data_IF_340963646355
#
_entry.id   IF_340963646355
#
_cell.length_a   1.000
_cell.length_b   1.000
_cell.length_c   1.000
_cell.angle_alpha   90.00
_cell.angle_beta   90.00
_cell.angle_gamma   90.00
#
_symmetry.space_group_name_H-M   'P 1'
#
loop_
_entity.id
_entity.type
_entity.pdbx_description
1 polymer ?
#
# COMPACT_ATOMS: atom_id res chain seq x y z
N UNK A 1 25.33 7.25 16.81
CA UNK A 1 25.38 8.02 16.12
C UNK A 1 26.13 7.10 14.89
N UNK A 2 25.81 6.64 13.93
CA UNK A 2 26.48 6.26 12.99
C UNK A 2 24.89 6.20 11.56
N UNK A 3 25.07 7.18 10.94
CA UNK A 3 23.66 7.00 9.17
C UNK A 3 24.70 6.15 8.59
N UNK A 4 24.47 5.50 8.59
CA UNK A 4 24.71 3.90 7.67
C UNK A 4 23.91 3.95 6.84
N UNK A 5 24.22 5.31 5.76
CA UNK A 5 23.30 5.27 4.68
C UNK A 5 24.29 4.40 3.58
N UNK A 6 24.22 3.25 3.56
CA UNK A 6 24.40 2.07 2.66
C UNK A 6 23.53 1.79 1.52
N UNK A 7 23.91 2.36 0.27
CA UNK A 7 23.57 2.08 -0.79
C UNK A 7 23.68 0.49 -0.79
N UNK A 8 23.02 -0.33 -1.07
CA UNK A 8 23.11 -1.39 -1.08
C UNK A 8 22.56 -1.94 -2.70
N UNK A 9 23.42 -1.62 -3.40
CA UNK A 9 23.26 -1.87 -4.77
C UNK A 9 24.17 -3.34 -5.22
N UNK A 10 23.61 -4.01 -5.40
CA UNK A 10 23.67 -4.96 -6.55
C UNK A 10 22.56 -5.92 -7.32
N UNK A 11 22.10 -6.46 -8.41
CA UNK A 11 23.43 -6.11 -9.50
C UNK A 11 22.57 -6.62 -10.60
N UNK A 12 22.08 -6.25 -12.02
CA UNK A 12 22.51 -6.40 -13.02
C UNK A 12 21.55 -6.08 -13.82
N UNK A 13 21.66 -4.02 -13.91
CA UNK A 13 21.04 -3.11 -14.75
C UNK A 13 21.14 -1.83 -14.25
N UNK A 14 21.76 -1.12 -14.40
CA UNK A 14 21.88 -0.01 -13.08
C UNK A 14 21.01 0.61 -12.54
N UNK A 15 19.92 0.82 -11.37
CA UNK A 15 19.50 1.48 -10.32
C UNK A 15 20.03 1.75 -9.19
N UNK A 16 20.12 2.66 -8.72
CA UNK A 16 20.61 3.07 -7.50
C UNK A 16 19.20 3.21 -6.63
N UNK A 17 19.23 2.78 -5.29
CA UNK A 17 18.44 3.29 -4.46
C UNK A 17 18.89 4.20 -3.83
N UNK A 18 17.90 4.58 -3.01
CA UNK A 18 18.05 5.56 -2.50
C UNK A 18 16.70 5.26 -1.07
N UNK A 19 16.96 5.52 0.31
CA UNK A 19 16.76 4.97 1.59
C UNK A 19 16.48 6.37 2.16
N UNK A 20 14.98 6.77 2.88
CA UNK A 20 14.80 8.07 3.85
C UNK A 20 14.26 7.15 5.16
N UNK A 21 14.98 8.00 5.87
CA UNK A 21 14.68 7.73 6.94
C UNK A 21 13.08 8.06 7.43
N UNK A 22 12.41 7.42 7.67
CA UNK A 22 11.19 8.02 8.12
C UNK A 22 10.88 8.35 9.61
N UNK A 23 11.67 9.02 9.83
CA UNK A 23 11.34 9.99 11.23
C UNK A 23 10.78 10.81 11.45
N UNK A 24 9.87 11.34 10.49
CA UNK A 24 9.33 12.12 10.81
C UNK A 24 7.78 10.84 11.23
N UNK A 25 8.00 9.90 11.12
CA UNK A 25 6.46 9.01 11.62
C UNK A 25 6.36 9.38 13.20
N UNK A 26 7.07 10.14 14.18
CA UNK A 26 6.98 10.16 15.40
C UNK A 26 5.66 10.83 15.73
N UNK A 27 4.38 9.83 15.50
CA UNK A 27 3.29 9.72 16.41
C UNK A 27 2.53 8.48 15.94
N UNK A 28 2.65 7.36 15.12
CA UNK A 28 1.73 6.78 14.40
C UNK A 28 2.00 5.24 16.12
N UNK A 29 1.26 4.43 15.67
CA UNK A 29 0.87 3.41 16.61
C UNK A 29 1.76 1.94 15.86
N UNK A 30 2.50 1.84 14.77
CA UNK A 30 3.04 1.15 13.70
C UNK A 30 3.93 0.27 15.10
N UNK A 31 4.44 -1.22 14.54
CA UNK A 31 5.77 -1.64 14.93
C UNK A 31 6.71 -1.14 14.68
N UNK A 32 7.53 -1.02 15.69
CA UNK A 32 8.92 -0.82 15.76
C UNK A 32 9.32 0.68 14.94
N UNK A 33 8.56 1.78 15.09
CA UNK A 33 8.83 2.69 14.07
C UNK A 33 10.03 3.46 13.80
N UNK A 34 10.92 3.21 14.71
CA UNK A 34 12.71 3.57 14.57
C UNK A 34 13.27 2.76 13.54
N UNK A 35 12.56 1.70 12.99
CA UNK A 35 13.45 0.75 12.17
C UNK A 35 12.78 0.91 10.78
N UNK A 36 11.56 1.90 10.46
CA UNK A 36 10.92 1.95 9.44
C UNK A 36 11.78 2.61 8.19
N UNK A 37 12.10 2.39 7.14
CA UNK A 37 12.19 3.05 5.98
C UNK A 37 11.51 3.18 4.61
N UNK A 38 11.70 4.07 3.98
CA UNK A 38 10.79 4.35 2.91
C UNK A 38 12.23 4.12 1.56
N UNK A 39 12.44 3.08 1.05
CA UNK A 39 12.81 3.02 -0.25
C UNK A 39 12.34 2.71 -1.49
N UNK A 40 13.34 3.85 -2.27
CA UNK A 40 13.12 4.15 -4.02
C UNK A 40 13.63 3.77 -4.65
N UNK A 41 13.40 3.77 -6.02
CA UNK A 41 13.86 4.17 -6.94
C UNK A 41 14.68 5.34 -7.41
N UNK A 42 16.01 4.91 -7.82
CA UNK A 42 16.56 6.36 -8.54
C UNK A 42 16.86 6.38 -10.01
N UNK A 43 17.41 7.17 -10.39
CA UNK A 43 17.55 7.22 -11.89
C UNK A 43 18.74 8.09 -12.48
N UNK A 44 19.80 8.63 -11.80
CA UNK A 44 20.66 9.33 -11.86
C UNK A 44 20.96 10.13 -13.11
N UNK A 45 21.09 9.15 -14.05
CA UNK A 45 21.04 9.68 -15.25
C UNK A 45 20.36 10.51 -16.02
N UNK A 46 19.24 10.51 -15.39
CA UNK A 46 17.69 11.41 -15.75
C UNK A 46 17.81 12.34 -14.61
N UNK A 47 18.58 12.54 -13.24
CA UNK A 47 18.10 13.80 -12.35
C UNK A 47 17.66 13.18 -11.73
N UNK A 48 16.83 11.70 -11.66
CA UNK A 48 15.30 11.22 -10.94
C UNK A 48 15.72 10.79 -9.59
N UNK A 49 15.44 11.15 -8.25
CA UNK A 49 16.03 11.17 -7.08
C UNK A 49 15.26 10.09 -6.13
N UNK A 50 13.67 10.10 -7.00
CA UNK A 50 12.76 9.50 -6.21
C UNK A 50 12.04 9.04 -7.23
N UNK A 51 11.35 7.81 -7.89
CA UNK A 51 10.61 7.67 -9.29
C UNK A 51 9.31 6.20 -7.98
N UNK A 52 8.36 5.74 -8.61
CA UNK A 52 7.63 5.18 -8.01
C UNK A 52 7.86 3.37 -8.88
N UNK A 53 8.31 2.72 -7.73
CA UNK A 53 8.82 1.07 -8.55
C UNK A 53 7.75 0.30 -8.76
N UNK A 54 8.02 -0.21 -10.13
CA UNK A 54 6.97 -1.29 -10.66
C UNK A 54 6.26 -2.41 -9.61
N UNK A 55 5.71 -3.07 -9.74
CA UNK A 55 5.30 -4.27 -9.07
C UNK A 55 6.18 -5.23 -9.11
N UNK A 56 6.53 -5.21 -10.68
CA UNK A 56 8.04 -6.30 -10.92
C UNK A 56 8.96 -6.44 -9.87
N UNK A 57 9.50 -4.99 -10.39
CA UNK A 57 10.75 -4.65 -10.01
C UNK A 57 10.36 -4.81 -8.18
N UNK A 58 9.79 -4.07 -7.40
CA UNK A 58 9.54 -4.33 -6.12
C UNK A 58 9.24 -5.69 -6.13
N UNK A 59 8.93 -6.64 -6.36
CA UNK A 59 9.41 -8.74 -6.48
C UNK A 59 10.43 -8.90 -6.48
N UNK A 60 10.95 -8.20 -7.45
CA UNK A 60 13.13 -8.36 -7.66
C UNK A 60 13.72 -7.85 -6.33
N UNK A 61 13.11 -7.04 -5.79
CA UNK A 61 13.91 -6.45 -5.01
C UNK A 61 13.59 -7.09 -3.31
N UNK A 62 12.50 -7.75 -3.04
CA UNK A 62 11.94 -8.41 -1.88
C UNK A 62 12.57 -9.79 -1.92
N UNK A 63 12.87 -10.40 -2.88
CA UNK A 63 13.64 -11.65 -3.93
C UNK A 63 14.98 -11.48 -3.36
N UNK A 64 15.62 -10.84 -3.86
CA UNK A 64 17.19 -9.91 -3.82
C UNK A 64 17.24 -9.58 -2.53
N UNK A 65 16.25 -9.02 -1.76
CA UNK A 65 16.44 -8.39 -0.28
C UNK A 65 17.24 -9.42 0.99
N UNK A 66 18.09 -8.82 1.23
CA UNK A 66 19.07 -9.05 2.20
C UNK A 66 19.19 -8.03 3.29
N UNK A 67 18.88 -6.88 3.31
CA UNK A 67 18.84 -6.00 4.13
C UNK A 67 17.82 -5.82 4.57
N UNK A 68 16.71 -5.55 4.54
CA UNK A 68 15.22 -5.28 5.91
C UNK A 68 15.05 -6.97 5.95
N UNK A 69 14.59 -7.24 7.33
CA UNK A 69 13.61 -7.62 8.07
C UNK A 69 12.49 -8.25 6.75
N UNK A 70 11.76 -7.23 6.72
CA UNK A 70 10.45 -7.47 5.74
C UNK A 70 10.15 -5.83 4.43
N UNK A 71 9.74 -6.19 3.66
CA UNK A 71 9.28 -5.36 2.91
C UNK A 71 7.99 -5.46 2.41
N UNK A 72 7.19 -4.13 2.12
CA UNK A 72 5.86 -3.93 1.71
C UNK A 72 5.85 -3.18 0.06
N UNK A 73 4.90 -3.06 -0.18
CA UNK A 73 5.12 -1.86 -1.45
C UNK A 73 3.50 -1.12 -1.33
N UNK A 74 3.49 -0.05 -1.60
CA UNK A 74 2.31 0.73 -1.23
C UNK A 74 2.01 1.80 -3.00
N UNK A 75 1.06 2.24 -3.44
CA UNK A 75 0.41 3.22 -3.94
C UNK A 75 -0.49 4.23 -3.72
N UNK A 76 -0.97 5.08 -4.02
CA UNK A 76 -2.23 6.01 -3.83
C UNK A 76 -2.86 5.44 -5.39
N UNK A 77 -4.22 5.46 -4.90
CA UNK A 77 -5.58 5.25 -6.22
C UNK A 77 -6.76 6.16 -5.91
N UNK A 78 -7.05 6.17 -6.82
CA UNK A 78 -8.57 7.37 -6.27
C UNK A 78 -9.62 6.22 -6.60
N UNK A 79 -10.55 5.86 -6.36
CA UNK A 79 -11.67 5.02 -6.32
C UNK A 79 -13.00 5.49 -6.28
N UNK A 80 -13.72 5.61 -7.44
CA UNK A 80 -14.85 5.69 -7.36
C UNK A 80 -16.18 5.24 -6.39
N UNK A 81 -16.43 5.24 -5.57
CA UNK A 81 -17.45 4.12 -4.95
C UNK A 81 -19.20 4.60 -4.90
N UNK A 82 -19.62 3.65 -5.74
CA UNK A 82 -20.90 3.38 -5.76
C UNK A 82 -21.80 2.82 -4.53
N UNK A 83 -22.81 3.28 -4.13
CA UNK A 83 -23.74 2.67 -2.94
C UNK A 83 -24.32 4.02 -2.40
N UNK A 84 -25.35 4.77 -2.88
CA UNK A 84 -26.12 5.86 -2.44
C UNK A 84 -26.76 6.82 -3.57
N UNK A 85 -26.94 8.12 -2.78
CA UNK A 85 -27.82 8.82 -3.99
C UNK A 85 -26.67 8.94 -4.67
N UNK A 86 -25.29 9.35 -4.79
CA UNK A 86 -24.36 9.90 -5.47
C UNK A 86 -23.04 9.02 -5.54
N UNK A 87 -22.42 9.10 -6.45
CA UNK A 87 -20.96 8.39 -6.81
C UNK A 87 -20.14 9.12 -5.92
N UNK A 88 -19.00 8.87 -5.60
CA UNK A 88 -18.12 9.63 -4.41
C UNK A 88 -16.70 8.84 -4.93
N UNK A 89 -15.80 10.02 -5.16
CA UNK A 89 -14.63 9.53 -5.36
C UNK A 89 -13.42 9.83 -4.02
N UNK A 90 -12.77 8.45 -3.75
CA UNK A 90 -12.27 8.53 -2.42
C UNK A 90 -10.75 7.92 -2.78
N UNK A 91 -9.70 8.84 -2.19
CA UNK A 91 -8.53 8.58 -2.12
C UNK A 91 -8.31 7.07 -1.07
N UNK A 92 -7.46 6.02 -1.59
CA UNK A 92 -7.22 4.68 -1.07
C UNK A 92 -6.00 4.04 -1.74
N UNK A 93 -5.83 3.26 -1.35
CA UNK A 93 -4.07 3.06 -1.28
C UNK A 93 -4.68 1.24 -2.44
N UNK A 94 -3.27 0.85 -2.60
CA UNK A 94 -2.88 -0.32 -3.27
C UNK A 94 -1.69 -0.67 -2.47
N UNK A 95 -1.87 -2.11 -1.77
CA UNK A 95 -1.06 -2.43 -0.92
C UNK A 95 -0.25 -3.55 -0.73
N UNK A 96 1.11 -4.56 -1.01
CA UNK A 96 1.48 -5.82 -0.83
C UNK A 96 0.42 -6.22 0.45
N UNK A 97 -0.12 -7.63 0.62
CA UNK A 97 -0.17 -8.22 2.05
C UNK A 97 0.84 -7.82 2.94
N UNK A 98 2.24 -8.11 2.92
CA UNK A 98 2.84 -7.68 4.06
C UNK A 98 2.76 -6.13 4.82
N UNK A 99 1.89 -5.23 4.18
CA UNK A 99 1.93 -4.62 4.70
C UNK A 99 1.33 -4.10 5.86
N UNK A 100 0.58 -5.17 6.34
CA UNK A 100 -0.20 -4.97 8.11
C UNK A 100 0.76 -5.91 8.68
N UNK A 101 1.09 -6.54 8.31
CA UNK A 101 2.13 -7.10 9.48
C UNK A 101 2.80 -6.74 9.68
N UNK A 102 3.73 -5.74 8.57
CA UNK A 102 5.12 -4.90 8.88
C UNK A 102 4.87 -3.98 9.28
N UNK A 103 3.59 -3.40 9.71
CA UNK A 103 3.12 -1.96 10.60
C UNK A 103 2.66 -2.42 11.69
N UNK A 104 2.25 -3.82 12.26
CA UNK A 104 1.53 -4.52 13.31
C UNK A 104 0.22 -4.28 13.86
N UNK A 105 -0.56 -3.43 12.78
CA UNK A 105 -1.96 -3.21 11.65
C UNK A 105 -3.09 -4.42 12.41
N UNK A 106 -4.24 -4.09 13.53
CA UNK A 106 -4.54 -5.02 13.46
C UNK A 106 -6.44 -4.71 12.73
N UNK A 107 -7.24 -5.53 12.29
CA UNK A 107 -8.42 -5.11 11.71
C UNK A 107 -9.54 -5.04 12.77
N UNK A 108 -10.24 -4.32 12.83
CA UNK A 108 -11.55 -4.29 13.80
C UNK A 108 -12.16 -5.34 13.84
N UNK A 109 -12.37 -5.61 12.23
CA UNK A 109 -13.32 -6.77 12.04
C UNK A 109 -12.75 -7.43 10.73
N UNK A 110 -12.87 -8.81 10.43
CA UNK A 110 -12.26 -9.35 9.40
C UNK A 110 -10.92 -9.53 9.46
N UNK A 111 -10.19 -9.60 8.46
CA UNK A 111 -8.76 -10.14 8.13
C UNK A 111 -8.03 -8.94 6.74
N UNK A 112 -6.93 -9.72 7.22
CA UNK A 112 -6.27 -8.49 5.71
C UNK A 112 -5.93 -9.65 4.86
N UNK A 113 -5.03 -8.63 3.22
CA UNK A 113 -5.02 -9.48 2.27
C UNK A 113 -4.06 -10.81 2.67
N UNK A 114 -4.87 -11.72 1.55
CA UNK A 114 -3.93 -12.77 1.31
C UNK A 114 -2.53 -12.76 0.36
N UNK A 115 -1.41 -13.32 0.47
CA UNK A 115 -0.01 -13.35 -0.60
C UNK A 115 -1.22 -13.74 -2.27
N UNK A 116 -2.04 -14.83 -2.59
CA UNK A 116 -3.05 -15.09 -3.79
C UNK A 116 -3.85 -13.83 -4.17
N UNK A 117 -4.10 -13.69 -2.98
CA UNK A 117 -5.00 -12.13 -3.62
C UNK A 117 -3.93 -10.57 -4.49
N UNK A 118 -2.82 -11.19 -4.00
CA UNK A 118 -2.07 -9.89 -5.01
C UNK A 118 -1.82 -10.92 -6.93
N UNK A 119 -2.05 -11.60 -7.16
CA UNK A 119 -2.74 -12.28 -7.84
C UNK A 119 -3.53 -11.84 -9.11
N UNK A 120 -3.40 -11.53 -10.44
CA UNK A 120 -4.89 -11.10 -11.44
C UNK A 120 -5.90 -11.87 -11.26
N UNK A 121 -7.28 -11.63 -11.18
CA UNK A 121 -8.07 -12.15 -10.97
C UNK A 121 -8.67 -12.70 -9.46
N UNK A 122 -7.78 -12.64 -8.96
CA UNK A 122 -7.84 -13.03 -7.33
C UNK A 122 -7.90 -11.52 -6.60
N UNK A 123 -7.73 -10.45 -6.95
CA UNK A 123 -7.43 -9.26 -6.05
C UNK A 123 -8.72 -8.51 -6.27
N UNK A 124 -10.21 -8.98 -6.27
CA UNK A 124 -11.45 -8.32 -6.24
C UNK A 124 -11.58 -7.98 -5.04
N UNK A 125 -11.24 -7.71 -3.85
CA UNK A 125 -11.20 -7.50 -2.13
C UNK A 125 -10.56 -6.37 -1.79
N UNK A 126 -11.38 -5.80 -0.78
CA UNK A 126 -11.22 -4.31 -0.24
C UNK A 126 -11.40 -4.34 1.31
N UNK A 127 -10.29 -3.42 1.97
CA UNK A 127 -10.28 -3.23 3.55
C UNK A 127 -11.16 -1.88 3.41
N UNK A 128 -11.88 -1.56 3.85
CA UNK A 128 -12.71 -0.53 4.06
C UNK A 128 -12.22 0.76 5.67
N UNK A 129 -11.79 1.33 5.46
CA UNK A 129 -11.45 2.39 6.22
C UNK A 129 -12.14 2.87 7.78
N UNK A 130 -11.89 2.99 8.32
CA UNK A 130 -12.76 3.71 10.07
C UNK A 130 -13.66 4.49 9.74
N UNK A 131 -12.99 5.47 9.40
CA UNK A 131 -14.23 6.75 9.00
C UNK A 131 -14.76 6.72 8.14
N UNK A 132 -14.61 5.72 7.09
CA UNK A 132 -15.68 5.45 5.85
C UNK A 132 -17.09 4.55 6.44
N UNK A 133 -16.36 4.08 7.04
CA UNK A 133 -17.57 2.81 7.32
C UNK A 133 -18.47 3.38 8.74
N UNK A 134 -17.84 4.44 9.60
CA UNK A 134 -18.93 5.35 10.06
C UNK A 134 -19.66 5.64 9.51
N UNK A 135 -19.24 6.47 8.61
CA UNK A 135 -19.97 7.96 7.72
C UNK A 135 -21.04 7.27 6.26
N UNK A 136 -20.29 6.61 6.01
CA UNK A 136 -21.14 5.54 4.71
C UNK A 136 -22.57 4.31 4.75
N UNK A 137 -21.58 3.62 6.07
CA UNK A 137 -22.38 2.45 6.11
C UNK A 137 -23.20 2.33 7.36
N UNK A 138 -23.10 3.36 8.79
CA UNK A 138 -23.61 3.59 9.66
C UNK A 138 -23.01 2.99 10.50
N UNK A 139 -21.44 2.52 10.70
CA UNK A 139 -21.06 1.00 11.36
C UNK A 139 -21.81 -0.57 11.21
N UNK A 140 -22.36 -0.69 10.33
CA UNK A 140 -22.88 -1.57 10.22
C UNK A 140 -22.09 -2.71 10.04
N UNK A 141 -22.10 -3.82 11.27
CA UNK A 141 -21.15 -4.87 11.21
C UNK A 141 -21.05 -5.90 9.94
N UNK A 142 -22.14 -6.19 8.87
CA UNK A 142 -22.84 -6.91 8.44
C UNK A 142 -22.12 -6.19 7.28
N UNK A 143 -21.27 -5.23 6.85
CA UNK A 143 -20.68 -4.53 5.94
C UNK A 143 -19.21 -5.87 5.73
N UNK A 144 -18.79 -6.32 6.48
CA UNK A 144 -18.18 -7.64 6.38
C UNK A 144 -18.53 -8.89 4.99
N UNK A 145 -17.94 -9.24 4.03
CA UNK A 145 -18.52 -10.34 3.11
C UNK A 145 -19.56 -9.38 2.10
N UNK A 146 -19.45 -7.65 2.32
CA UNK A 146 -20.74 -7.61 0.96
C UNK A 146 -19.94 -6.55 -0.04
N UNK A 147 -20.58 -6.96 -1.36
CA UNK A 147 -19.72 -6.14 -2.08
C UNK A 147 -20.34 -4.94 -2.46
N UNK A 148 -18.87 -4.15 -2.68
CA UNK A 148 -18.97 -2.71 -3.09
C UNK A 148 -18.79 -2.67 -4.40
N UNK A 149 -19.27 -1.61 -5.35
CA UNK A 149 -18.92 -1.73 -6.61
C UNK A 149 -17.99 -0.11 -6.59
N UNK A 150 -16.60 -0.58 -6.94
CA UNK A 150 -15.76 0.57 -7.18
C UNK A 150 -15.36 0.66 -8.27
N UNK A 151 -14.68 1.68 -8.92
CA UNK A 151 -14.60 2.28 -10.63
C UNK A 151 -15.22 0.81 -11.84
N UNK A 152 -16.42 0.58 -11.03
CA UNK A 152 -17.07 -0.39 -12.12
C UNK A 152 -17.09 -1.78 -11.90
N UNK A 153 -16.41 -2.19 -10.77
CA UNK A 153 -15.99 -3.25 -10.68
C UNK A 153 -16.50 -3.70 -9.19
N UNK A 154 -16.61 -4.99 -8.77
CA UNK A 154 -17.29 -5.59 -7.54
C UNK A 154 -16.10 -5.80 -6.57
N UNK A 155 -15.83 -5.43 -5.67
CA UNK A 155 -14.89 -5.82 -4.64
C UNK A 155 -15.99 -6.65 -3.35
N UNK A 156 -15.25 -7.39 -2.90
CA UNK A 156 -15.52 -8.29 -1.61
C UNK A 156 -15.01 -7.19 -0.13
N UNK A 157 -15.89 -6.75 0.46
CA UNK A 157 -15.23 -6.27 1.93
C UNK A 157 -14.31 -7.70 2.54
N UNK A 158 -13.63 -7.32 2.93
CA UNK A 158 -12.72 -8.82 3.87
C UNK A 158 -12.26 -8.14 5.22
N UNK A 159 -12.54 -7.15 5.58
CA UNK A 159 -12.01 -6.27 6.96
C UNK A 159 -12.28 -4.90 6.46
N UNK A 160 -12.26 -4.38 7.87
CA UNK A 160 -12.05 -3.06 8.99
C UNK A 160 -10.75 -2.40 9.29
N UNK A 161 -10.39 -1.41 9.08
CA UNK A 161 -9.39 -0.98 9.19
C UNK A 161 -9.63 -0.27 10.81
N UNK A 162 -8.84 -0.33 11.85
CA UNK A 162 -9.07 0.66 12.83
C UNK A 162 -8.84 2.17 12.68
N UNK A 163 -9.34 2.84 13.36
CA UNK A 163 -9.68 4.05 13.72
C UNK A 163 -8.22 5.13 13.69
N UNK A 164 -7.31 4.61 14.02
CA UNK A 164 -5.70 4.93 14.41
C UNK A 164 -4.82 4.66 13.71
N UNK A 165 -5.20 3.74 12.33
CA UNK A 165 -4.67 3.70 11.40
C UNK A 165 -4.78 4.49 10.13
N UNK A 166 -3.90 5.09 10.45
CA UNK A 166 -3.30 6.34 9.41
C UNK A 166 -2.03 5.88 8.09
N UNK A 167 -1.88 6.43 7.45
CA UNK A 167 -1.10 6.31 5.88
C UNK A 167 -0.27 7.47 5.25
N UNK A 168 1.12 7.21 5.29
CA UNK A 168 1.48 8.41 3.89
C UNK A 168 0.99 8.95 2.67
N UNK A 169 1.36 10.09 2.61
CA UNK A 169 0.72 11.36 2.95
C UNK A 169 -0.45 11.27 3.99
N UNK A 170 0.06 12.01 5.05
CA UNK A 170 -1.26 11.55 5.86
C UNK A 170 -2.24 11.87 5.56
N UNK A 171 -2.96 11.68 5.05
CA UNK A 171 -4.92 11.45 5.04
C UNK A 171 -5.49 10.47 4.98
N UNK A 172 -6.10 10.68 6.10
CA UNK A 172 -7.36 9.38 6.73
C UNK A 172 -7.42 8.85 5.46
N UNK A 173 -6.46 7.60 5.06
CA UNK A 173 -6.73 6.45 4.11
C UNK A 173 -8.64 5.94 4.39
N UNK A 174 -8.97 6.62 3.63
CA UNK A 174 -10.80 5.93 3.31
C UNK A 174 -10.93 4.65 2.63
N UNK A 175 -9.96 4.32 2.03
CA UNK A 175 -9.96 2.66 1.35
C UNK A 175 -8.38 1.93 0.80
N UNK A 176 -8.12 0.81 1.16
CA UNK A 176 -7.08 -0.40 0.75
C UNK A 176 -7.82 -1.23 0.28
N UNK A 177 -6.61 -1.56 -1.36
CA UNK A 177 -7.07 -2.72 -2.39
C UNK A 177 -5.67 -3.54 -1.93
N UNK A 178 -5.85 -4.57 -2.65
CA UNK A 178 -4.04 -5.45 -2.99
C UNK A 178 -3.59 -4.75 -3.67
N UNK A 179 -2.15 -4.51 -3.90
CA UNK A 179 -1.63 -4.61 -5.17
C UNK A 179 -1.20 -6.01 -5.96
N UNK A 180 -1.62 -5.49 -7.11
CA UNK A 180 -2.01 -6.64 -8.17
C UNK A 180 -1.03 -6.54 -9.25
N UNK A 181 -0.34 -7.36 -10.06
CA UNK A 181 0.39 -7.48 -11.10
C UNK A 181 -0.29 -6.82 -12.15
N UNK A 182 -0.53 -5.09 -12.69
CA UNK A 182 -1.35 -4.98 -13.63
C UNK A 182 -0.69 -4.88 -15.40
N UNK A 183 -0.94 -5.00 -16.23
CA UNK A 183 -0.29 -5.51 -17.54
C UNK A 183 0.95 -3.84 -17.54
N UNK A 184 1.77 -4.47 -17.76
CA UNK A 184 3.05 -4.20 -17.97
C UNK A 184 3.07 -2.53 -18.42
N UNK A 185 2.90 -1.68 -17.98
CA UNK A 185 3.03 -0.80 -18.52
C UNK A 185 4.76 -0.20 -18.56
N UNK A 186 5.00 0.04 -20.12
CA UNK A 186 5.97 0.41 -20.22
C UNK A 186 5.85 1.91 -20.33
N UNK A 187 7.21 2.26 -19.19
CA UNK A 187 7.57 4.00 -18.97
C UNK A 187 7.41 4.80 -20.00
N UNK A 188 6.56 5.33 -20.13
CA UNK A 188 6.63 6.83 -21.47
C UNK A 188 7.45 7.07 -20.51
N UNK A 189 8.93 7.27 -21.07
CA UNK A 189 10.02 7.94 -21.52
C UNK A 189 9.94 7.90 -23.06
N UNK A 190 9.36 9.83 -23.21
CA UNK A 190 9.88 10.43 -24.88
C UNK A 190 10.69 11.54 -24.06
#
# INVERSE_FOLDING_TARGET
MAVLALGLGIGANTSIFSVVNFLLLRSLPYKDPGELVRVWATYPSKGVTQDVTSYADFMDWKTQNSAFQQMAAFTHQYFNLKGGNLPERILGLRVSADLFPLLGARMVQGRTFLPEEQEPGKDHVVLVGHGLWRRRFGRDPSLLGQTLRLNDESYTVIGILPSDFEFPPFEASQFVRALSAGPKSRSRLS
#
